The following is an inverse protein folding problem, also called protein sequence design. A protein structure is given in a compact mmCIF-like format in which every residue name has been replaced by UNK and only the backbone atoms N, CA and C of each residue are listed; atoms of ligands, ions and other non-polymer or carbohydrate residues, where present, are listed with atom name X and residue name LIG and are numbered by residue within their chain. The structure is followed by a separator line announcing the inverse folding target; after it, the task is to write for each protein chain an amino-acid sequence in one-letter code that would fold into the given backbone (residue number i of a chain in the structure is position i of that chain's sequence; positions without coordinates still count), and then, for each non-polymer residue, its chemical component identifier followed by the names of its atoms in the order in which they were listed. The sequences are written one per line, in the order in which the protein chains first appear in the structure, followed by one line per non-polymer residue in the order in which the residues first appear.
data_IF_168717169206
#
_entry.id   IF_168717169206
#
_cell.length_a   1.000
_cell.length_b   1.000
_cell.length_c   1.000
_cell.angle_alpha   90.00
_cell.angle_beta   90.00
_cell.angle_gamma   90.00
#
_symmetry.space_group_name_H-M   'P 1'
#
loop_
_entity.id
_entity.type
_entity.pdbx_description
1 polymer ?
#
# COMPACT_ATOMS: atom_id res chain seq x y z
N UNK A 1 31.07 -20.50 74.23
CA UNK A 1 30.06 -19.16 73.61
C UNK A 1 30.87 -18.82 72.35
N UNK A 2 30.52 -19.68 71.49
CA UNK A 2 31.09 -19.16 69.65
C UNK A 2 30.32 -19.88 68.81
N UNK A 3 29.16 -19.00 69.10
CA UNK A 3 27.71 -19.59 67.88
C UNK A 3 27.05 -18.68 67.02
N UNK A 4 27.21 -17.78 67.58
CA UNK A 4 26.46 -16.39 67.20
C UNK A 4 26.79 -15.06 66.44
N UNK A 5 28.21 -15.28 66.48
CA UNK A 5 28.76 -14.39 65.58
C UNK A 5 28.74 -14.58 63.78
N UNK A 6 28.20 -15.89 63.44
CA UNK A 6 28.53 -16.35 62.08
C UNK A 6 27.24 -15.82 61.26
N UNK A 7 26.43 -15.23 61.88
CA UNK A 7 24.85 -14.84 61.09
C UNK A 7 24.90 -13.61 60.77
N UNK A 8 25.47 -12.80 61.44
CA UNK A 8 25.33 -11.32 60.96
C UNK A 8 26.72 -10.72 60.05
N UNK A 9 27.53 -11.80 59.47
CA UNK A 9 28.17 -11.32 57.93
C UNK A 9 28.19 -12.13 56.85
N UNK A 10 26.96 -12.82 56.99
CA UNK A 10 25.93 -13.21 55.51
C UNK A 10 24.71 -12.45 55.10
N UNK A 11 24.57 -11.19 56.13
CA UNK A 11 23.22 -10.49 55.16
C UNK A 11 23.60 -9.00 55.15
N UNK A 12 25.06 -8.90 55.07
CA UNK A 12 25.25 -7.63 54.09
C UNK A 12 25.70 -7.71 52.56
N UNK A 13 25.26 -9.06 51.82
CA UNK A 13 26.07 -9.03 50.69
C UNK A 13 24.60 -9.25 49.61
N UNK A 14 23.44 -9.41 50.38
CA UNK A 14 22.17 -9.47 49.46
C UNK A 14 21.35 -8.10 48.65
N UNK A 15 22.21 -7.11 49.13
CA UNK A 15 21.16 -5.74 48.51
C UNK A 15 22.07 -4.79 47.88
N UNK A 16 22.33 -5.59 46.96
CA UNK A 16 23.29 -4.34 45.62
C UNK A 16 22.53 -5.38 44.57
N UNK A 17 22.15 -6.36 44.36
CA UNK A 17 21.17 -6.61 43.11
C UNK A 17 20.28 -6.41 42.65
N UNK A 18 19.19 -5.75 44.09
CA UNK A 18 17.79 -5.17 44.39
C UNK A 18 17.98 -3.82 43.63
N UNK A 19 18.68 -2.84 44.17
CA UNK A 19 18.61 -1.72 43.89
C UNK A 19 19.20 -1.39 42.78
N UNK A 20 19.55 -2.32 41.44
CA UNK A 20 19.63 -0.90 40.47
C UNK A 20 18.74 -1.09 39.42
N UNK A 21 17.12 -1.75 39.88
CA UNK A 21 16.15 -1.66 39.21
C UNK A 21 15.12 -0.04 39.43
N UNK A 22 15.16 -0.12 40.60
CA UNK A 22 14.46 1.36 40.74
C UNK A 22 15.25 2.68 40.86
N UNK A 23 16.54 2.64 40.60
CA UNK A 23 17.53 3.72 40.53
C UNK A 23 16.83 4.65 39.73
N UNK A 24 15.96 5.69 39.52
CA UNK A 24 15.86 7.28 38.69
C UNK A 24 15.79 6.80 37.61
N UNK A 25 14.36 6.04 37.05
CA UNK A 25 13.59 6.77 35.98
C UNK A 25 13.39 8.36 35.90
N UNK A 26 13.40 9.26 37.22
CA UNK A 26 12.61 10.55 37.29
C UNK A 26 13.99 11.51 37.87
N UNK A 27 15.19 11.15 37.61
CA UNK A 27 16.14 11.78 38.33
C UNK A 27 15.94 13.37 36.98
N UNK A 28 15.59 14.51 37.32
CA UNK A 28 15.81 15.68 36.93
C UNK A 28 16.95 15.77 36.16
N UNK A 29 17.98 15.46 36.65
CA UNK A 29 19.53 15.56 36.11
C UNK A 29 19.92 14.91 35.22
N UNK A 30 18.98 13.35 35.27
CA UNK A 30 19.12 12.29 34.24
C UNK A 30 18.25 12.59 32.85
N UNK A 31 16.97 13.15 33.12
CA UNK A 31 16.08 13.73 32.49
C UNK A 31 16.63 15.01 31.31
N UNK A 32 16.96 15.98 32.32
CA UNK A 32 17.58 17.09 31.59
C UNK A 32 19.08 16.78 30.31
N UNK A 33 19.75 15.82 30.86
CA UNK A 33 20.94 15.71 30.20
C UNK A 33 20.46 14.69 29.14
N UNK A 34 19.42 13.22 29.12
CA UNK A 34 18.69 13.36 28.16
C UNK A 34 18.21 14.06 26.93
N UNK A 35 17.46 15.02 27.84
CA UNK A 35 16.50 15.74 26.13
C UNK A 35 17.93 16.67 25.64
N UNK A 36 18.80 16.95 26.54
CA UNK A 36 20.14 17.67 25.68
C UNK A 36 20.68 16.96 24.66
N UNK A 37 20.55 15.76 24.86
CA UNK A 37 21.00 14.36 24.20
C UNK A 37 20.26 14.03 22.98
N UNK A 38 19.16 13.97 23.27
CA UNK A 38 17.95 14.15 22.12
C UNK A 38 18.21 15.01 20.88
N UNK A 39 18.21 16.67 21.94
CA UNK A 39 18.77 17.90 21.11
C UNK A 39 19.81 18.23 20.24
N UNK A 40 20.80 17.23 20.98
CA UNK A 40 22.05 17.00 20.07
C UNK A 40 22.19 16.20 18.79
N UNK A 41 21.09 14.66 18.92
CA UNK A 41 20.96 14.29 18.52
C UNK A 41 20.24 14.84 16.95
N UNK A 42 18.92 15.60 17.05
CA UNK A 42 18.10 15.66 16.41
C UNK A 42 18.97 17.55 15.50
N UNK A 43 19.64 18.23 16.51
CA UNK A 43 20.67 18.88 15.69
C UNK A 43 21.51 18.55 14.34
N UNK A 44 22.20 17.38 14.82
CA UNK A 44 23.34 16.82 13.71
C UNK A 44 22.48 15.71 13.04
N UNK A 45 21.58 15.27 13.15
CA UNK A 45 20.98 14.37 12.09
C UNK A 45 19.40 14.82 11.82
N UNK A 46 19.13 15.57 12.00
CA UNK A 46 17.73 15.90 11.74
C UNK A 46 16.54 15.60 12.21
N UNK A 47 15.61 16.58 12.31
CA UNK A 47 14.08 16.39 13.14
C UNK A 47 13.63 14.91 12.74
N UNK A 48 13.15 14.24 13.92
CA UNK A 48 13.04 12.78 14.08
C UNK A 48 13.78 11.60 13.85
N UNK A 49 15.13 12.24 14.23
CA UNK A 49 15.93 11.40 14.14
C UNK A 49 17.02 10.32 15.07
N UNK A 50 15.89 10.78 16.61
CA UNK A 50 15.44 10.26 17.97
C UNK A 50 14.38 10.73 18.81
N UNK A 51 13.52 9.76 18.39
CA UNK A 51 12.12 9.78 19.57
C UNK A 51 11.83 9.42 20.46
N UNK A 52 10.64 9.79 21.23
CA UNK A 52 10.55 8.66 22.31
C UNK A 52 9.03 7.64 21.57
N UNK A 53 9.26 6.79 21.52
CA UNK A 53 8.36 5.85 21.03
C UNK A 53 6.46 6.04 20.76
N UNK A 54 6.17 6.67 22.29
CA UNK A 54 4.91 7.32 22.30
C UNK A 54 4.59 9.02 22.01
N UNK A 55 5.48 9.52 21.69
CA UNK A 55 5.73 10.60 21.46
C UNK A 55 5.39 11.00 19.64
N UNK A 56 5.52 9.76 18.47
CA UNK A 56 5.03 9.15 17.45
C UNK A 56 3.44 9.75 17.91
N UNK A 57 2.81 10.22 16.60
CA UNK A 57 1.30 10.61 16.60
C UNK A 57 1.25 9.10 16.24
N UNK A 58 0.32 8.25 16.50
CA UNK A 58 -0.23 7.14 16.05
C UNK A 58 -0.43 7.05 14.79
N UNK A 59 1.04 6.55 14.06
CA UNK A 59 0.71 6.34 12.45
C UNK A 59 0.08 5.68 11.93
N UNK A 60 -0.97 6.16 11.76
CA UNK A 60 -1.83 5.34 10.08
C UNK A 60 -0.79 4.52 9.76
N UNK A 61 -0.98 3.07 9.35
CA UNK A 61 0.10 2.77 8.12
C UNK A 61 -0.57 3.18 7.08
N UNK A 62 -0.17 3.90 6.47
CA UNK A 62 -0.45 4.01 4.93
C UNK A 62 -0.33 3.22 4.06
N UNK A 63 -1.30 2.41 3.10
CA UNK A 63 -1.36 1.78 2.81
C UNK A 63 -2.42 1.54 0.72
N UNK A 64 -1.80 0.61 0.49
CA UNK A 64 -2.03 0.70 -1.41
C UNK A 64 -2.89 -0.74 -1.71
N UNK A 65 -4.22 -0.45 -1.63
CA UNK A 65 -5.19 -1.21 -1.83
C UNK A 65 -4.48 -2.46 -2.84
N UNK A 66 -4.30 -4.06 -2.56
CA UNK A 66 -4.24 -5.05 -3.79
C UNK A 66 -5.25 -4.81 -4.49
N UNK A 67 -6.68 -4.84 -4.50
CA UNK A 67 -7.69 -4.83 -5.38
C UNK A 67 -8.54 -6.21 -4.78
N UNK A 68 -8.30 -7.05 -3.89
CA UNK A 68 -8.64 -7.98 -3.63
C UNK A 68 -8.92 -7.69 -2.12
N UNK A 69 -10.39 -7.27 -1.68
CA UNK A 69 -10.62 -6.99 -0.56
C UNK A 69 -10.27 -8.25 0.35
N UNK A 70 -10.56 -9.68 0.21
CA UNK A 70 -10.02 -10.85 1.11
C UNK A 70 -8.54 -10.41 1.81
N UNK A 71 -7.72 -10.34 0.28
CA UNK A 71 -6.29 -10.12 0.71
C UNK A 71 -5.93 -8.72 1.59
N UNK A 72 -6.67 -7.29 1.55
CA UNK A 72 -6.41 -6.33 1.96
C UNK A 72 -7.06 -7.01 3.39
N UNK A 73 -8.63 -7.73 3.79
CA UNK A 73 -8.56 -7.72 5.60
C UNK A 73 -7.52 -9.10 5.99
N UNK A 74 -6.98 -9.76 4.95
CA UNK A 74 -5.72 -11.04 5.55
C UNK A 74 -4.71 -10.22 5.65
N UNK A 75 -3.74 -9.37 4.85
CA UNK A 75 -2.93 -8.10 5.49
C UNK A 75 -3.19 -7.61 6.61
N UNK A 76 -4.71 -7.71 7.18
CA UNK A 76 -4.91 -6.80 8.43
C UNK A 76 -4.67 -5.51 8.65
N UNK A 77 -4.12 -4.32 7.81
CA UNK A 77 -3.98 -3.08 7.76
C UNK A 77 -4.96 -2.62 6.40
N UNK A 78 -5.46 -3.57 5.66
CA UNK A 78 -6.52 -2.98 4.73
C UNK A 78 -5.66 -2.95 2.78
N UNK A 79 -4.18 -3.31 2.90
CA UNK A 79 -3.60 -3.12 1.90
C UNK A 79 -2.09 -3.69 1.99
N UNK A 80 -1.11 -3.33 1.04
CA UNK A 80 0.10 -3.23 1.14
C UNK A 80 0.55 -1.74 1.69
N UNK A 81 1.86 -1.87 2.79
CA UNK A 81 2.16 -0.86 3.50
C UNK A 81 3.44 -0.02 2.40
N UNK A 82 2.58 1.06 2.88
CA UNK A 82 3.56 2.89 2.09
C UNK A 82 5.22 2.58 2.66
N UNK A 83 5.86 3.28 1.92
CA UNK A 83 7.47 3.07 2.48
C UNK A 83 8.24 1.89 3.39
N UNK A 84 7.89 0.61 2.63
CA UNK A 84 8.57 -1.39 3.07
C UNK A 84 8.32 -1.72 2.03
N UNK A 85 9.42 -2.47 1.63
CA UNK A 85 9.40 -3.57 0.92
C UNK A 85 8.62 -4.79 1.11
N UNK A 86 7.82 -5.35 0.04
CA UNK A 86 6.76 -6.34 -0.15
C UNK A 86 7.67 -7.20 -0.99
N UNK A 87 7.45 -8.69 -0.87
CA UNK A 87 8.11 -9.90 -1.95
C UNK A 87 6.61 -10.66 -2.00
N UNK A 88 6.20 -10.86 -3.37
CA UNK A 88 5.19 -11.61 -3.95
C UNK A 88 6.53 -12.80 -4.51
N UNK A 89 5.68 -13.86 -4.11
CA UNK A 89 6.41 -15.13 -4.85
C UNK A 89 5.57 -16.36 -5.16
N UNK A 90 5.80 -17.30 -5.81
CA UNK A 90 5.29 -18.18 -6.15
C UNK A 90 5.47 -19.24 -7.54
N UNK A 91 4.93 -20.16 -7.76
CA UNK A 91 4.74 -20.73 -9.29
C UNK A 91 4.71 -19.99 -10.50
N UNK A 92 4.93 -20.45 -11.15
CA UNK A 92 4.67 -19.78 -12.83
C UNK A 92 3.02 -20.05 -12.98
N UNK A 93 2.61 -18.56 -13.52
CA UNK A 93 1.01 -18.44 -14.24
C UNK A 93 0.30 -18.68 -12.39
N UNK A 94 0.89 -18.35 -11.30
CA UNK A 94 0.44 -18.23 -10.25
C UNK A 94 -0.23 -16.57 -9.86
N UNK A 95 -0.53 -15.82 -11.05
CA UNK A 95 -0.87 -14.09 -10.98
C UNK A 95 -0.09 -13.70 -9.99
N UNK A 96 1.16 -13.37 -10.05
CA UNK A 96 2.43 -12.45 -9.53
C UNK A 96 2.41 -11.19 -9.91
N UNK A 97 2.70 -11.11 -11.16
CA UNK A 97 2.86 -9.83 -11.84
C UNK A 97 1.18 -9.69 -12.06
N UNK A 98 0.37 -10.21 -12.26
CA UNK A 98 -1.31 -9.46 -11.81
C UNK A 98 -1.87 -9.26 -10.84
N UNK A 99 -0.89 -9.59 -9.67
CA UNK A 99 -1.44 -9.27 -7.98
C UNK A 99 -1.05 -7.57 -8.49
N UNK A 100 0.50 -7.25 -9.04
CA UNK A 100 1.72 -6.49 -8.40
C UNK A 100 0.86 -5.09 -9.30
N UNK A 101 0.52 -5.54 -10.68
CA UNK A 101 -0.57 -4.71 -11.74
C UNK A 101 -1.68 -4.06 -10.91
N UNK A 102 -2.14 -4.78 -10.14
CA UNK A 102 -3.53 -4.18 -9.15
C UNK A 102 -2.81 -3.64 -7.85
N UNK A 103 -2.06 -3.60 -7.65
CA UNK A 103 -1.41 -2.63 -6.17
C UNK A 103 -0.98 -1.39 -7.13
N UNK A 104 -0.31 -1.39 -8.33
CA UNK A 104 -0.02 -0.48 -9.36
C UNK A 104 -1.51 0.52 -10.02
N UNK A 105 -2.33 -0.22 -10.23
CA UNK A 105 -3.60 0.20 -11.09
C UNK A 105 -4.48 1.23 -9.27
N UNK A 106 -4.14 0.63 -8.39
CA UNK A 106 -4.83 1.19 -7.32
C UNK A 106 -4.52 2.58 -6.81
N UNK A 107 -2.51 2.40 -7.04
CA UNK A 107 -2.02 3.46 -6.62
C UNK A 107 -1.91 4.45 -7.37
N UNK A 108 -2.63 4.38 -8.89
CA UNK A 108 -2.16 5.51 -9.96
C UNK A 108 -4.22 5.79 -9.52
N UNK A 109 -5.16 4.82 -9.24
CA UNK A 109 -6.47 5.62 -8.90
C UNK A 109 -6.52 6.83 -7.75
N UNK A 110 -5.37 6.10 -7.21
CA UNK A 110 -5.33 7.09 -5.67
C UNK A 110 -4.43 8.68 -5.95
N UNK A 111 -4.03 8.64 -7.22
CA UNK A 111 -3.40 10.27 -7.88
C UNK A 111 -1.88 9.24 -7.55
N UNK A 112 -1.41 8.48 -7.36
CA UNK A 112 -0.04 7.98 -6.89
C UNK A 112 0.95 7.74 -8.45
N UNK A 113 2.38 7.85 -8.28
CA UNK A 113 2.98 7.38 -9.30
C UNK A 113 3.72 6.04 -9.03
N UNK A 114 3.55 5.38 -10.30
CA UNK A 114 4.23 4.01 -10.15
C UNK A 114 5.47 3.92 -11.22
N UNK A 115 6.14 2.97 -10.74
CA UNK A 115 7.22 2.44 -11.64
C UNK A 115 7.28 1.03 -11.75
N UNK A 116 7.68 0.54 -12.69
CA UNK A 116 7.98 -0.94 -13.04
C UNK A 116 9.22 -1.70 -14.04
N UNK A 117 10.01 -1.99 -13.20
CA UNK A 117 11.60 -2.47 -13.64
C UNK A 117 10.96 -3.73 -13.95
N UNK A 118 11.21 -3.65 -15.42
CA UNK A 118 10.77 -5.15 -16.16
C UNK A 118 11.83 -6.15 -16.43
N UNK A 119 12.54 -6.87 -15.88
CA UNK A 119 13.66 -7.77 -16.04
C UNK A 119 13.30 -8.84 -16.82
N UNK A 120 12.28 -9.52 -16.50
CA UNK A 120 12.16 -10.42 -17.56
C UNK A 120 11.35 -10.13 -18.88
N UNK A 121 11.90 -8.46 -19.19
CA UNK A 121 10.92 -7.88 -20.71
C UNK A 121 9.88 -8.40 -21.04
N UNK A 122 8.58 -9.09 -19.71
CA UNK A 122 7.81 -9.99 -20.53
C UNK A 122 6.66 -9.14 -19.71
N UNK A 123 6.43 -7.69 -20.07
CA UNK A 123 5.39 -7.09 -19.24
C UNK A 123 4.50 -6.47 -20.67
N UNK A 124 3.00 -7.45 -20.72
CA UNK A 124 2.51 -6.58 -21.84
C UNK A 124 1.04 -5.46 -21.37
N UNK A 125 1.41 -4.28 -22.32
CA UNK A 125 1.19 -2.73 -21.70
C UNK A 125 -0.09 -3.62 -22.17
N UNK A 126 -1.23 -3.82 -23.21
CA UNK A 126 -2.50 -4.37 -23.45
C UNK A 126 -2.92 -5.22 -22.20
N UNK A 127 -2.04 -6.02 -21.50
CA UNK A 127 -3.06 -6.49 -20.31
C UNK A 127 -2.99 -5.80 -18.96
N UNK A 128 -1.66 -4.93 -19.00
CA UNK A 128 -2.00 -4.17 -17.85
C UNK A 128 -2.77 -2.70 -18.28
N UNK A 129 -2.92 -2.12 -19.56
CA UNK A 129 -4.35 -1.31 -19.27
C UNK A 129 -5.78 -2.05 -18.75
N UNK A 130 -5.72 -3.46 -19.79
CA UNK A 130 -6.96 -4.00 -19.21
C UNK A 130 -7.05 -3.96 -17.46
N UNK A 131 -5.98 -4.27 -17.10
CA UNK A 131 -6.31 -4.43 -15.44
C UNK A 131 -6.26 -2.91 -14.75
N UNK A 132 -6.36 -2.13 -15.41
CA UNK A 132 -6.61 -0.50 -15.06
C UNK A 132 -5.25 -0.11 -14.63
N UNK A 133 -4.39 -0.25 -15.26
CA UNK A 133 -3.31 0.43 -14.88
C UNK A 133 -3.53 1.78 -16.08
N UNK A 134 -2.72 2.91 -15.69
CA UNK A 134 -2.51 4.05 -16.32
C UNK A 134 -1.62 3.73 -17.03
N UNK A 135 -1.07 2.70 -18.50
CA UNK A 135 0.36 2.43 -18.85
C UNK A 135 0.81 4.03 -20.05
N UNK A 136 0.03 5.13 -19.74
CA UNK A 136 0.50 6.31 -20.51
C UNK A 136 0.96 7.18 -19.22
N UNK A 137 1.22 6.92 -17.80
CA UNK A 137 1.79 7.49 -17.14
C UNK A 137 2.52 6.55 -16.41
N UNK A 138 2.76 5.13 -16.34
CA UNK A 138 3.08 4.13 -16.05
C UNK A 138 4.79 4.31 -16.55
N UNK A 139 5.55 4.22 -15.75
CA UNK A 139 7.53 4.54 -16.26
C UNK A 139 7.87 3.49 -16.30
N UNK A 140 8.28 2.69 -17.27
CA UNK A 140 9.03 1.52 -17.58
C UNK A 140 10.21 1.35 -17.45
N UNK A 141 11.17 0.58 -17.10
CA UNK A 141 12.88 0.49 -17.50
C UNK A 141 12.57 -1.38 -17.58
N UNK A 142 13.70 -1.53 -18.74
CA UNK A 142 14.10 -2.75 -19.32
C UNK A 142 15.27 -2.77 -18.78
N UNK A 143 15.97 -2.83 -17.94
CA UNK A 143 17.06 -3.07 -17.44
C UNK A 143 18.11 -4.47 -18.41
N UNK A 144 19.31 -3.89 -18.50
CA UNK A 144 20.33 -4.73 -19.33
C UNK A 144 21.17 -6.01 -18.17
N UNK A 145 21.32 -5.41 -17.15
CA UNK A 145 21.63 -6.04 -15.95
C UNK A 145 21.09 -6.02 -14.18
N UNK A 146 20.88 -6.60 -13.68
CA UNK A 146 20.90 -6.09 -11.96
C UNK A 146 21.24 -5.59 -11.54
N UNK A 147 22.77 -4.95 -11.69
CA UNK A 147 22.99 -3.44 -10.52
C UNK A 147 22.05 -2.51 -11.65
N UNK A 148 21.97 -2.39 -13.08
CA UNK A 148 21.57 -1.21 -13.68
C UNK A 148 19.92 -1.14 -12.68
N UNK A 149 19.21 -2.19 -13.06
CA UNK A 149 17.83 -2.64 -12.35
C UNK A 149 17.43 -2.13 -11.12
N UNK A 150 18.80 -2.24 -10.15
CA UNK A 150 18.93 -2.20 -8.58
C UNK A 150 18.97 -0.22 -9.03
N UNK A 151 19.97 -0.07 -9.61
CA UNK A 151 20.50 1.73 -9.83
C UNK A 151 19.24 2.46 -10.19
N UNK A 152 18.43 2.12 -10.95
CA UNK A 152 17.62 2.97 -11.42
C UNK A 152 16.23 2.99 -10.54
N UNK A 153 15.94 2.09 -9.76
CA UNK A 153 14.97 1.85 -8.91
C UNK A 153 15.73 2.88 -7.12
N UNK A 154 16.80 2.67 -7.10
CA UNK A 154 17.08 3.65 -6.18
C UNK A 154 17.40 4.94 -6.33
N UNK A 155 17.74 5.60 -7.79
CA UNK A 155 17.30 6.68 -8.66
C UNK A 155 15.88 7.33 -8.21
N UNK A 156 14.76 6.13 -8.70
CA UNK A 156 13.53 6.63 -9.06
C UNK A 156 13.01 7.02 -6.98
N UNK A 157 13.42 5.99 -6.33
CA UNK A 157 12.83 5.94 -4.85
C UNK A 157 13.47 7.60 -3.93
N UNK A 158 14.38 7.69 -4.17
CA UNK A 158 15.19 8.87 -4.21
C UNK A 158 15.12 10.31 -4.33
N UNK A 159 13.81 10.15 -5.41
CA UNK A 159 13.31 11.66 -6.37
C UNK A 159 12.01 11.93 -5.30
N UNK A 160 11.68 10.63 -4.41
CA UNK A 160 10.31 11.31 -3.28
C UNK A 160 8.98 11.14 -4.07
N UNK A 161 9.13 10.87 -5.71
CA UNK A 161 7.69 11.38 -6.56
C UNK A 161 7.14 9.56 -6.66
N UNK A 162 7.97 8.72 -6.47
CA UNK A 162 7.02 7.08 -6.40
C UNK A 162 6.11 7.05 -5.43
N UNK A 163 5.15 6.58 -5.67
CA UNK A 163 4.18 5.49 -4.48
C UNK A 163 4.64 4.50 -4.24
N UNK A 164 4.67 3.48 -5.34
CA UNK A 164 4.77 1.69 -5.42
C UNK A 164 6.02 1.77 -6.64
N UNK A 165 6.91 0.70 -6.56
CA UNK A 165 8.29 0.66 -7.59
C UNK A 165 7.77 -0.97 -7.44
N UNK A 166 7.21 -1.52 -8.99
CA UNK A 166 7.35 -3.24 -8.70
C UNK A 166 9.07 -3.62 -9.41
N UNK A 167 9.50 -4.83 -9.19
CA UNK A 167 10.63 -5.10 -9.88
C UNK A 167 10.55 -6.56 -10.29
N UNK A 168 10.23 -7.03 -11.56
CA UNK A 168 9.68 -8.48 -11.75
C UNK A 168 11.01 -8.66 -13.07
N UNK A 169 11.50 -9.41 -12.69
CA UNK A 169 11.35 -10.31 -11.08
C UNK A 169 13.10 -10.51 -10.57
N UNK A 170 13.06 -10.67 -9.54
CA UNK A 170 14.25 -11.13 -8.43
C UNK A 170 15.01 -11.92 -9.01
N UNK A 171 14.92 -13.09 -9.92
CA UNK A 171 15.40 -14.04 -10.60
C UNK A 171 15.76 -13.47 -11.57
N UNK A 172 15.84 -12.60 -12.79
CA UNK A 172 15.89 -11.97 -13.65
C UNK A 172 17.29 -10.97 -12.85
N UNK A 173 17.85 -10.40 -12.06
CA UNK A 173 18.34 -9.55 -11.83
C UNK A 173 19.73 -10.41 -11.72
N UNK A 174 20.04 -10.82 -13.21
CA UNK A 174 21.40 -11.38 -13.00
C UNK A 174 22.44 -10.11 -12.98
N UNK A 175 23.54 -10.39 -12.06
CA UNK A 175 24.85 -9.32 -12.06
C UNK A 175 25.83 -9.44 -13.36
N UNK A 176 26.14 -8.08 -13.96
CA UNK A 176 26.63 -8.01 -15.19
C UNK A 176 27.95 -8.83 -15.50
N UNK A 177 28.67 -9.09 -14.54
CA UNK A 177 29.92 -9.80 -14.32
C UNK A 177 29.21 -11.48 -15.16
N UNK A 178 28.15 -12.19 -14.58
CA UNK A 178 27.69 -13.28 -14.80
C UNK A 178 27.39 -13.08 -16.52
N UNK A 179 26.33 -11.71 -16.80
CA UNK A 179 26.16 -11.78 -18.46
C UNK A 179 27.28 -11.69 -18.95
N UNK A 180 28.08 -10.80 -18.81
CA UNK A 180 29.74 -10.84 -19.39
C UNK A 180 30.75 -12.51 -19.56
N UNK A 181 30.25 -12.79 -18.50
CA UNK A 181 30.94 -14.33 -18.60
C UNK A 181 30.42 -15.23 -19.58
N UNK A 182 31.53 -16.23 -19.58
CA UNK A 182 31.05 -17.32 -20.55
C UNK A 182 30.15 -18.75 -20.00
N UNK A 183 29.44 -19.26 -20.51
CA UNK A 183 28.50 -20.19 -20.28
C UNK A 183 29.31 -21.09 -19.73
N UNK A 184 29.29 -21.85 -18.34
CA UNK A 184 29.27 -22.22 -17.05
C UNK A 184 30.64 -22.30 -16.49
N UNK A 185 30.55 -20.55 -16.28
CA UNK A 185 31.67 -19.75 -15.39
C UNK A 185 30.87 -19.94 -14.25
N UNK A 186 31.50 -19.94 -12.72
CA UNK A 186 31.15 -20.19 -11.92
C UNK A 186 31.16 -18.83 -11.44
N UNK A 187 29.91 -18.23 -10.86
CA UNK A 187 29.34 -17.02 -10.17
C UNK A 187 28.64 -17.61 -9.11
N UNK A 188 29.24 -18.20 -7.84
CA UNK A 188 28.52 -18.40 -6.58
C UNK A 188 28.36 -17.30 -5.82
N UNK A 189 27.04 -17.40 -5.41
CA UNK A 189 26.25 -16.05 -4.91
C UNK A 189 26.39 -14.72 -5.35
N UNK A 190 27.12 -14.21 -6.78
CA UNK A 190 26.69 -12.79 -6.67
C UNK A 190 25.46 -12.19 -6.89
N UNK A 191 24.72 -12.41 -7.44
CA UNK A 191 23.04 -11.82 -7.28
C UNK A 191 22.87 -11.93 -5.59
N UNK A 192 23.21 -12.85 -4.67
CA UNK A 192 22.60 -12.86 -3.31
C UNK A 192 23.47 -11.62 -2.58
N UNK A 193 24.68 -10.94 -2.79
CA UNK A 193 25.43 -10.36 -2.52
C UNK A 193 25.00 -8.90 -3.37
N UNK A 194 24.72 -8.84 -4.02
CA UNK A 194 24.16 -7.63 -5.04
C UNK A 194 22.77 -7.35 -4.22
N UNK A 195 21.66 -8.52 -4.10
CA UNK A 195 20.25 -7.78 -3.65
C UNK A 195 20.77 -7.50 -1.82
N UNK A 196 21.62 -8.20 -1.45
CA UNK A 196 21.90 -7.45 0.02
C UNK A 196 22.73 -6.17 0.18
N UNK A 197 23.32 -6.06 -0.57
CA UNK A 197 23.98 -4.47 -0.56
C UNK A 197 22.83 -3.84 -1.30
N UNK A 198 22.22 -3.90 -2.44
CA UNK A 198 20.71 -3.07 -2.62
C UNK A 198 19.93 -2.64 -1.80
N UNK A 199 19.19 -4.08 -1.22
CA UNK A 199 18.28 -3.57 -0.30
C UNK A 199 18.26 -2.98 0.91
N UNK A 200 19.70 -3.08 1.46
CA UNK A 200 20.71 -1.90 2.49
C UNK A 200 20.60 -0.19 2.47
N UNK A 201 20.45 -0.19 1.28
CA UNK A 201 20.41 1.28 0.59
C UNK A 201 19.71 1.92 0.43
N UNK A 202 18.46 0.95 -0.28
CA UNK A 202 17.20 1.35 -0.87
C UNK A 202 16.10 1.34 0.85
N UNK A 203 15.68 0.43 1.64
CA UNK A 203 15.11 0.86 2.73
C UNK A 203 14.93 1.77 3.48
N UNK A 204 16.20 2.49 3.61
CA UNK A 204 15.87 3.68 4.68
C UNK A 204 15.10 5.10 3.25
N UNK A 205 15.52 5.12 1.96
CA UNK A 205 15.06 5.63 1.11
C UNK A 205 13.38 5.42 0.76
N UNK A 206 13.68 4.37 0.81
CA UNK A 206 12.08 3.72 0.49
C UNK A 206 10.84 4.31 2.01
N UNK A 207 11.45 4.43 3.11
CA UNK A 207 10.74 4.51 4.35
C UNK A 207 10.95 5.98 4.35
N UNK A 208 11.64 6.73 3.86
CA UNK A 208 11.59 8.38 3.93
C UNK A 208 10.94 8.95 2.56
N UNK A 209 10.24 8.34 1.42
CA UNK A 209 10.12 8.56 0.53
C UNK A 209 8.55 7.76 0.54
N UNK A 210 8.23 7.12 1.10
CA UNK A 210 6.99 6.40 1.19
C UNK A 210 6.74 5.37 0.25
N UNK A 211 7.55 5.46 -0.17
CA UNK A 211 7.53 4.49 -2.04
C UNK A 211 7.14 3.06 -1.44
N UNK A 212 6.56 1.88 -1.78
CA UNK A 212 6.13 0.74 -1.98
C UNK A 212 7.30 0.15 -2.34
N UNK A 213 8.17 -0.76 -2.28
CA UNK A 213 8.66 -1.74 -3.43
C UNK A 213 8.52 -3.07 -3.57
N UNK A 214 7.66 -3.73 -4.34
CA UNK A 214 7.32 -4.94 -4.39
C UNK A 214 8.26 -5.57 -5.47
N UNK A 215 9.23 -6.85 -4.74
CA UNK A 215 10.01 -7.14 -5.62
C UNK A 215 9.07 -8.84 -5.84
N UNK A 216 8.92 -8.92 -7.15
CA UNK A 216 8.05 -10.47 -7.67
C UNK A 216 9.81 -11.37 -7.79
N UNK A 217 9.20 -12.79 -7.25
CA UNK A 217 9.98 -13.60 -7.25
C UNK A 217 9.59 -14.86 -7.29
N UNK A 218 10.34 -15.97 -7.85
CA UNK A 218 10.00 -17.22 -8.87
C UNK A 218 10.58 -18.24 -7.26
N UNK A 219 10.10 -19.55 -6.97
CA UNK A 219 10.19 -20.55 -6.58
C UNK A 219 11.68 -21.34 -7.49
N UNK A 220 12.27 -21.60 -6.82
CA UNK A 220 13.39 -22.89 -6.89
C UNK A 220 13.70 -23.76 -5.76
N UNK A 221 13.79 -25.13 -6.17
CA UNK A 221 14.04 -26.15 -5.12
C UNK A 221 15.38 -26.25 -4.77
N UNK A 222 15.71 -26.25 -3.51
CA UNK A 222 16.87 -26.73 -3.10
C UNK A 222 17.11 -27.85 -2.73
N UNK A 223 18.18 -28.74 -3.16
CA UNK A 223 18.80 -29.64 -3.68
C UNK A 223 19.41 -30.20 -2.44
N UNK A 224 19.33 -31.48 -2.02
CA UNK A 224 19.68 -32.20 -1.17
C UNK A 224 18.32 -31.68 0.05
N UNK A 225 17.44 -31.33 -0.13
CA UNK A 225 16.25 -31.50 1.20
C UNK A 225 15.61 -32.39 1.16
N UNK A 226 16.29 -33.62 1.61
CA UNK A 226 15.10 -34.72 2.34
C UNK A 226 14.18 -34.42 3.40
N UNK A 227 14.31 -33.37 4.78
CA UNK A 227 13.00 -33.55 4.98
C UNK A 227 12.82 -32.19 5.05
N UNK A 228 11.30 -31.31 5.11
CA UNK A 228 11.06 -30.38 4.96
C UNK A 228 10.20 -30.31 3.47
N UNK A 229 9.93 -28.46 3.88
CA UNK A 229 9.43 -27.97 2.30
C UNK A 229 11.02 -27.49 1.99
N UNK A 230 11.11 -27.82 0.10
CA UNK A 230 12.66 -27.80 -0.56
C UNK A 230 12.37 -26.69 -0.97
N UNK A 231 11.42 -25.89 -1.04
CA UNK A 231 11.08 -24.47 -2.13
C UNK A 231 11.92 -23.87 -0.99
N UNK A 232 12.63 -22.97 -2.49
CA UNK A 232 13.37 -21.34 -2.00
C UNK A 232 13.07 -20.58 -2.67
N UNK A 233 13.10 -19.10 -2.68
CA UNK A 233 12.81 -17.92 -3.18
C UNK A 233 14.70 -17.35 -4.27
N UNK A 234 14.76 -16.99 -4.91
CA UNK A 234 15.73 -16.66 -5.60
C UNK A 234 16.58 -15.37 -4.86
N UNK A 235 17.70 -14.78 -5.25
CA UNK A 235 18.58 -13.49 -4.65
C UNK A 235 19.11 -13.95 -3.35
N UNK A 236 18.83 -14.69 -2.69
CA UNK A 236 19.70 -15.42 -1.29
C UNK A 236 18.69 -14.64 -0.22
N UNK A 237 19.06 -14.35 1.28
CA UNK A 237 18.15 -14.57 2.28
C UNK A 237 18.05 -13.43 2.55
N UNK A 238 18.33 -11.55 1.59
CA UNK A 238 18.35 -10.93 1.98
C UNK A 238 17.01 -10.11 1.64
N UNK A 239 16.58 -10.64 0.77
CA UNK A 239 14.75 -10.09 0.87
C UNK A 239 14.32 -10.88 1.57
N UNK A 240 14.42 -11.87 2.34
CA UNK A 240 13.43 -12.48 3.45
C UNK A 240 13.73 -12.01 4.47
N UNK A 241 14.31 -11.07 5.20
CA UNK A 241 14.69 -10.34 6.17
C UNK A 241 13.98 -8.78 5.94
N UNK A 242 14.78 -8.32 4.48
CA UNK A 242 14.39 -6.75 4.65
C UNK A 242 12.34 -6.27 4.23
N UNK A 243 11.98 -7.61 3.71
CA UNK A 243 10.68 -7.61 3.44
C UNK A 243 9.69 -7.75 4.45
N UNK A 244 9.35 -6.73 4.86
CA UNK A 244 7.68 -6.12 6.08
C UNK A 244 6.38 -6.92 5.51
N UNK A 245 5.97 -7.45 4.18
CA UNK A 245 5.30 -8.54 3.70
C UNK A 245 5.95 -9.53 2.97
N UNK A 246 5.69 -10.79 2.90
CA UNK A 246 5.61 -11.72 1.74
C UNK A 246 4.88 -12.56 1.97
N UNK A 247 4.13 -12.65 0.52
CA UNK A 247 3.33 -13.12 -0.14
C UNK A 247 3.82 -14.45 -0.86
N UNK A 248 3.20 -15.55 -0.42
CA UNK A 248 2.78 -17.12 -1.27
C UNK A 248 1.84 -17.09 -2.11
N UNK A 249 1.81 -16.66 -3.41
CA UNK A 249 0.53 -16.81 -4.42
C UNK A 249 0.51 -18.24 -4.83
N UNK A 250 -0.42 -19.15 -5.11
CA UNK A 250 -0.51 -20.00 -5.80
C UNK A 250 -1.82 -19.99 -6.48
N UNK A 251 -2.35 -20.74 -7.52
CA UNK A 251 -3.42 -21.21 -8.19
C UNK A 251 -3.87 -22.46 -7.71
N UNK A 252 -4.97 -22.49 -7.40
CA UNK A 252 -5.77 -23.44 -6.47
C UNK A 252 -6.34 -24.48 -7.51
N UNK A 253 -7.49 -23.63 -8.08
CA UNK A 253 -8.17 -24.59 -9.34
C UNK A 253 -8.34 -23.63 -10.20
N UNK A 254 -8.66 -23.72 -11.67
CA UNK A 254 -8.90 -23.36 -12.41
C UNK A 254 -10.62 -23.04 -12.81
N UNK A 255 -11.29 -22.11 -12.71
CA UNK A 255 -12.65 -21.56 -12.97
C UNK A 255 -13.09 -21.77 -14.48
N UNK A 256 -14.13 -22.57 -14.86
CA UNK A 256 -14.71 -22.79 -15.84
C UNK A 256 -15.91 -22.58 -16.05
N UNK A 257 -16.92 -21.97 -17.75
CA UNK A 257 -17.68 -21.46 -17.68
C UNK A 257 -18.34 -22.56 -19.09
N UNK A 258 -19.35 -23.26 -18.48
CA UNK A 258 -18.96 -25.11 -18.87
C UNK A 258 -17.88 -25.49 -19.37
N UNK A 259 -17.35 -25.13 -20.80
CA UNK A 259 -15.88 -26.38 -21.03
C UNK A 259 -14.80 -25.26 -20.98
N UNK A 260 -15.40 -24.15 -21.13
CA UNK A 260 -14.08 -22.87 -21.15
C UNK A 260 -13.30 -22.47 -19.97
N UNK A 261 -12.06 -22.46 -20.20
CA UNK A 261 -11.57 -21.77 -18.90
C UNK A 261 -11.27 -20.32 -18.63
N UNK A 262 -12.39 -20.06 -18.13
CA UNK A 262 -12.42 -18.35 -17.52
C UNK A 262 -11.44 -17.84 -16.96
N UNK A 263 -10.97 -18.41 -15.78
CA UNK A 263 -9.92 -18.03 -15.04
C UNK A 263 -9.30 -19.11 -13.78
N UNK A 264 -8.88 -18.57 -13.01
CA UNK A 264 -8.08 -18.75 -11.94
C UNK A 264 -8.44 -18.44 -10.34
N UNK A 265 -8.91 -19.97 -9.54
CA UNK A 265 -8.94 -19.62 -8.12
C UNK A 265 -7.43 -19.16 -7.21
N UNK A 266 -7.60 -18.51 -6.88
CA UNK A 266 -6.09 -18.18 -6.76
C UNK A 266 -6.07 -18.03 -5.33
N UNK A 267 -5.07 -18.61 -4.20
CA UNK A 267 -4.93 -18.56 -2.38
C UNK A 267 -3.45 -18.00 -3.12
N UNK A 268 -3.84 -16.58 -1.65
CA UNK A 268 -2.43 -16.08 -1.68
C UNK A 268 -2.41 -16.21 0.15
N UNK A 269 -1.10 -16.75 0.70
CA UNK A 269 -0.37 -16.65 2.02
C UNK A 269 0.38 -15.89 2.45
N UNK A 270 0.29 -15.07 3.86
CA UNK A 270 0.95 -13.81 4.16
C UNK A 270 2.00 -14.74 5.18
N UNK A 271 3.21 -14.86 4.53
CA UNK A 271 4.00 -15.73 5.23
C UNK A 271 5.05 -15.04 6.06
N UNK A 272 4.59 -13.62 5.76
CA UNK A 272 5.21 -13.04 6.77
C UNK A 272 4.43 -11.35 6.91
N UNK A 273 4.31 -10.94 8.04
CA UNK A 273 3.75 -9.76 8.03
C UNK A 273 3.96 -9.17 8.92
N UNK A 274 5.22 -8.18 9.15
CA UNK A 274 5.66 -6.59 10.25
C UNK A 274 4.59 -6.07 10.40
N UNK A 275 3.39 -5.82 10.28
CA UNK A 275 2.24 -4.63 10.06
C UNK A 275 1.47 -5.34 10.99
N UNK A 276 0.81 -6.58 10.95
CA UNK A 276 -0.19 -7.15 11.58
C UNK A 276 -0.06 -8.77 12.02
N UNK A 277 -0.61 -9.69 12.43
CA UNK A 277 -0.57 -11.25 12.52
C UNK A 277 -0.08 -11.92 11.08
N UNK A 278 0.71 -12.42 11.17
CA UNK A 278 1.20 -13.10 9.91
C UNK A 278 -0.01 -14.55 9.83
N UNK A 279 0.67 -15.38 8.71
CA UNK A 279 -0.11 -16.37 8.65
C UNK A 279 -1.70 -16.41 8.10
N UNK A 280 -2.37 -15.75 7.89
CA UNK A 280 -3.64 -15.35 7.38
C UNK A 280 -3.40 -15.66 5.65
N UNK A 281 -4.59 -16.38 5.31
CA UNK A 281 -4.71 -16.59 3.84
C UNK A 281 -6.16 -15.75 3.44
N UNK A 282 -5.91 -15.22 2.14
CA UNK A 282 -6.61 -15.26 1.11
C UNK A 282 -6.69 -15.99 -0.10
N UNK A 283 -8.29 -15.89 -0.59
CA UNK A 283 -8.90 -16.45 -1.80
C UNK A 283 -9.49 -15.50 -2.23
N UNK A 284 -9.50 -15.35 -3.69
CA UNK A 284 -10.33 -14.66 -4.62
C UNK A 284 -9.92 -15.31 -6.12
N UNK A 285 -10.75 -14.92 -7.28
CA UNK A 285 -10.95 -15.16 -8.54
C UNK A 285 -9.76 -14.37 -8.91
N UNK A 286 -9.23 -14.49 -10.25
CA UNK A 286 -8.04 -14.18 -11.25
C UNK A 286 -9.05 -14.17 -12.86
N UNK A 287 -9.84 -13.88 -13.25
CA UNK A 287 -10.09 -13.66 -14.38
C UNK A 287 -9.21 -13.49 -15.41
N UNK A 288 -9.30 -13.98 -16.79
CA UNK A 288 -8.47 -13.87 -17.74
C UNK A 288 -8.78 -12.52 -18.61
N UNK A 289 -7.76 -12.02 -19.20
CA UNK A 289 -7.96 -10.56 -19.43
C UNK A 289 -8.95 -9.23 -18.90
N UNK A 290 -9.76 -9.63 -17.35
CA UNK A 290 -10.39 -9.14 -16.64
C UNK A 290 -9.23 -8.77 -15.02
N UNK A 291 -8.55 -9.89 -14.73
CA UNK A 291 -7.58 -10.08 -13.53
C UNK A 291 -8.55 -10.47 -12.26
N UNK A 292 -7.94 -10.22 -11.02
CA UNK A 292 -8.53 -9.86 -9.61
C UNK A 292 -9.60 -9.94 -10.05
N UNK A 293 -10.90 -10.53 -9.17
CA UNK A 293 -12.35 -9.78 -9.70
C UNK A 293 -12.76 -9.43 -8.51
N UNK A 294 -12.54 -7.78 -8.31
CA UNK A 294 -13.03 -7.14 -6.86
C UNK A 294 -14.68 -7.60 -6.48
N UNK A 295 -15.37 -7.26 -7.41
CA UNK A 295 -17.18 -8.22 -7.30
C UNK A 295 -16.85 -9.37 -6.52
N UNK A 296 -16.35 -10.48 -7.40
CA UNK A 296 -16.14 -12.03 -6.49
C UNK A 296 -15.61 -11.88 -4.98
N UNK A 297 -14.50 -11.24 -5.07
CA UNK A 297 -14.34 -10.98 -3.63
C UNK A 297 -15.07 -10.38 -2.74
N UNK A 298 -15.63 -9.17 -2.91
CA UNK A 298 -16.32 -8.44 -2.03
C UNK A 298 -17.87 -9.91 -1.84
N UNK A 299 -18.74 -10.32 -2.36
CA UNK A 299 -19.70 -11.65 -2.34
C UNK A 299 -19.25 -12.76 -1.29
N UNK A 300 -17.46 -13.08 -1.22
CA UNK A 300 -17.02 -14.16 -0.80
C UNK A 300 -17.13 -13.64 0.70
N UNK A 301 -16.18 -12.55 0.84
CA UNK A 301 -16.16 -11.91 2.22
C UNK A 301 -17.79 -11.37 2.99
N UNK A 302 -18.60 -11.00 2.41
CA UNK A 302 -19.86 -10.48 2.57
C UNK A 302 -20.57 -11.64 3.13
N UNK A 303 -20.69 -13.03 2.31
CA UNK A 303 -21.21 -14.10 2.78
C UNK A 303 -20.54 -14.65 4.07
N UNK A 304 -19.68 -14.50 4.16
CA UNK A 304 -18.45 -15.17 5.32
C UNK A 304 -18.88 -14.30 6.74
N UNK A 305 -19.46 -13.20 6.78
CA UNK A 305 -19.73 -11.99 7.41
C UNK A 305 -21.09 -12.39 7.85
N UNK A 306 -21.95 -12.21 6.68
CA UNK A 306 -23.56 -12.56 6.86
C UNK A 306 -23.98 -11.35 6.55
N UNK A 307 -23.50 -10.52 5.50
CA UNK A 307 -23.93 -9.27 4.93
C UNK A 307 -24.76 -9.66 4.02
N UNK A 308 -24.26 -10.53 3.43
CA UNK A 308 -25.10 -11.39 2.00
C UNK A 308 -25.80 -12.52 2.62
N UNK A 309 -26.91 -12.76 2.33
CA UNK A 309 -27.46 -13.97 2.71
C UNK A 309 -27.10 -15.32 2.09
N UNK A 310 -26.79 -16.32 1.62
CA UNK A 310 -27.18 -17.61 0.69
C UNK A 310 -28.06 -18.65 1.08
N UNK A 311 -28.97 -18.86 0.37
CA UNK A 311 -30.38 -19.56 0.53
C UNK A 311 -30.39 -20.78 -0.49
N UNK A 312 -29.31 -21.51 -0.48
CA UNK A 312 -29.38 -22.39 -1.99
C UNK A 312 -28.26 -22.03 -2.66
N UNK A 313 -28.95 -21.47 -3.99
CA UNK A 313 -28.18 -21.01 -4.73
C UNK A 313 -28.60 -19.63 -5.36
N UNK A 314 -29.41 -19.09 -4.41
CA UNK A 314 -30.05 -17.41 -4.06
C UNK A 314 -28.99 -16.62 -3.55
N UNK A 315 -28.51 -15.45 -3.47
CA UNK A 315 -28.10 -14.15 -2.91
C UNK A 315 -28.36 -13.25 -2.45
N UNK A 316 -28.99 -12.54 -1.05
CA UNK A 316 -30.09 -11.74 -1.09
C UNK A 316 -29.03 -10.98 0.02
N UNK A 317 -29.33 -9.11 -0.37
CA UNK A 317 -28.88 -8.09 0.73
C UNK A 317 -29.63 -7.31 1.19
N UNK A 318 -30.25 -7.30 2.31
CA UNK A 318 -31.23 -6.34 2.84
C UNK A 318 -32.73 -6.76 2.52
N UNK A 319 -32.79 -7.95 2.01
CA UNK A 319 -34.31 -8.48 1.91
C UNK A 319 -34.68 -8.47 0.11
N UNK A 320 -33.44 -7.89 -0.69
CA UNK A 320 -33.68 -7.55 -1.61
C UNK A 320 -32.84 -9.27 -2.14
N UNK A 321 -33.16 -9.92 -3.14
CA UNK A 321 -32.24 -10.63 -4.04
C UNK A 321 -31.85 -10.09 -5.17
N UNK A 322 -30.37 -10.16 -5.03
CA UNK A 322 -28.99 -9.82 -5.97
C UNK A 322 -28.75 -10.88 -7.20
N UNK A 323 -29.83 -11.81 -6.57
CA UNK A 323 -29.09 -13.07 -8.27
C UNK A 323 -29.50 -14.56 -7.74
N UNK A 324 -29.36 -15.13 -8.67
CA UNK A 324 -28.88 -16.75 -8.83
C UNK A 324 -28.29 -17.10 -9.24
N UNK A 325 -27.33 -17.90 -8.22
CA UNK A 325 -25.93 -18.07 -8.97
C UNK A 325 -24.61 -17.10 -8.73
N UNK A 326 -23.42 -17.82 -8.07
CA UNK A 326 -22.01 -16.45 -7.99
C UNK A 326 -22.14 -15.68 -9.40
N UNK A 327 -22.13 -16.30 -10.36
CA UNK A 327 -21.60 -15.56 -11.39
C UNK A 327 -22.82 -14.90 -12.23
N UNK A 328 -23.78 -14.41 -11.57
CA UNK A 328 -24.69 -13.87 -12.02
C UNK A 328 -24.73 -12.63 -10.94
N UNK A 329 -24.58 -12.94 -9.93
CA UNK A 329 -24.38 -12.03 -7.97
C UNK A 329 -22.98 -10.89 -8.76
N UNK A 330 -21.99 -11.79 -9.45
CA UNK A 330 -20.95 -11.19 -9.60
C UNK A 330 -20.92 -9.52 -10.70
N UNK A 331 -22.01 -10.29 -12.17
CA UNK A 331 -22.41 -9.32 -12.60
C UNK A 331 -23.13 -8.49 -12.82
N UNK A 332 -24.15 -8.44 -11.98
CA UNK A 332 -25.11 -7.76 -11.05
C UNK A 332 -23.97 -6.70 -10.38
N UNK A 333 -22.88 -6.94 -9.32
CA UNK A 333 -22.62 -6.05 -8.60
C UNK A 333 -21.16 -5.61 -9.42
N UNK A 334 -20.97 -6.10 -10.21
CA UNK A 334 -19.92 -5.06 -11.54
C UNK A 334 -20.70 -3.62 -12.35
N UNK A 335 -22.39 -4.38 -12.51
CA UNK A 335 -22.66 -3.07 -13.35
C UNK A 335 -23.54 -2.49 -12.21
N UNK A 336 -23.47 -2.38 -11.16
CA UNK A 336 -23.93 -1.88 -9.95
C UNK A 336 -22.80 -1.30 -8.99
N UNK A 337 -21.81 -0.33 -9.15
CA UNK A 337 -20.66 0.00 -8.09
C UNK A 337 -21.06 0.46 -6.84
N UNK A 338 -22.03 1.42 -6.88
CA UNK A 338 -22.28 1.84 -5.95
C UNK A 338 -23.17 0.96 -4.65
N UNK A 339 -23.64 -0.13 -5.02
CA UNK A 339 -24.25 -1.51 -4.11
C UNK A 339 -22.60 -2.17 -3.76
N UNK A 340 -21.74 -2.20 -4.64
CA UNK A 340 -20.43 -2.97 -4.07
C UNK A 340 -19.94 -2.44 -3.31
N UNK A 341 -19.74 -1.07 -3.34
CA UNK A 341 -18.90 0.07 -3.17
C UNK A 341 -19.69 0.09 -1.17
N UNK A 342 -21.09 0.19 -1.06
CA UNK A 342 -21.62 -0.24 0.16
C UNK A 342 -21.50 -1.36 0.88
N UNK A 343 -21.62 -3.04 -0.03
CA UNK A 343 -21.55 -4.01 0.63
C UNK A 343 -20.13 -4.37 1.24
N UNK A 344 -18.96 -3.61 0.31
CA UNK A 344 -17.55 -3.63 0.53
C UNK A 344 -17.37 -2.88 1.94
N UNK A 345 -17.99 -1.82 1.78
CA UNK A 345 -17.68 -0.87 3.33
C UNK A 345 -18.23 -2.12 4.60
N UNK A 346 -19.52 -2.31 4.52
CA UNK A 346 -20.18 -2.50 5.49
C UNK A 346 -19.49 -4.31 6.02
N UNK A 347 -18.23 -4.44 4.74
CA UNK A 347 -18.12 -5.85 4.89
C UNK A 347 -15.98 -5.27 5.72
N UNK A 348 -15.70 -4.24 5.23
CA UNK A 348 -14.73 -3.27 6.14
C UNK A 348 -14.87 -2.97 7.70
N UNK A 349 -16.17 -2.60 7.70
CA UNK A 349 -16.54 -2.15 9.44
C UNK A 349 -16.47 -3.63 10.26
N UNK A 350 -17.27 -4.66 9.31
CA UNK A 350 -17.65 -6.11 10.46
C UNK A 350 -16.04 -6.65 10.30
N UNK A 351 -14.89 -6.22 9.68
CA UNK A 351 -13.75 -7.34 10.12
C UNK A 351 -12.48 -5.73 10.96
N UNK A 352 -13.55 -4.16 11.34
CA UNK A 352 -12.67 -3.56 11.98
C UNK A 352 -11.72 -2.08 11.67
N UNK A 353 -11.55 -2.58 9.93
CA UNK A 353 -10.62 -1.65 8.77
C UNK A 353 -10.97 -0.14 8.57
N UNK A 354 -12.39 0.26 9.11
CA UNK A 354 -13.19 1.61 9.13
C UNK A 354 -13.08 2.41 10.20
N UNK A 355 -12.46 3.26 9.81
CA UNK A 355 -12.61 4.38 11.12
C UNK A 355 -13.85 4.62 11.42
N UNK A 356 -14.48 5.14 13.10
CA UNK A 356 -15.35 5.49 12.83
C UNK A 356 -15.83 6.34 12.61
N UNK A 357 -14.92 7.70 12.08
CA UNK A 357 -15.21 8.85 11.45
C UNK A 357 -15.65 8.75 10.12
N UNK A 358 -15.75 7.34 9.35
CA UNK A 358 -15.97 7.20 8.04
C UNK A 358 -17.22 6.51 7.69
N UNK A 359 -17.70 6.25 8.93
CA UNK A 359 -19.19 5.67 8.58
C UNK A 359 -19.97 6.78 8.31
N UNK A 360 -19.53 8.01 8.35
CA UNK A 360 -21.48 8.70 8.28
C UNK A 360 -20.52 10.58 7.40
N UNK A 361 -19.68 9.77 6.29
CA UNK A 361 -19.06 11.43 5.51
C UNK A 361 -20.16 11.39 3.88
N UNK A 362 -21.16 10.17 3.66
CA UNK A 362 -22.32 10.72 2.63
C UNK A 362 -23.58 11.26 3.23
N UNK A 363 -23.68 12.13 3.73
CA UNK A 363 -25.43 12.50 4.12
C UNK A 363 -25.35 14.36 4.30
N UNK A 364 -24.14 15.15 4.24
CA UNK A 364 -24.22 16.27 4.75
C UNK A 364 -23.65 17.37 3.69
N UNK A 365 -24.38 17.16 2.05
CA UNK A 365 -24.28 18.39 1.17
C UNK A 365 -25.50 18.66 1.01
N UNK A 366 -26.84 18.79 1.98
CA UNK A 366 -27.76 19.52 1.89
C UNK A 366 -28.90 20.22 2.61
N UNK A 367 -27.95 20.28 3.40
CA UNK A 367 -28.21 20.91 4.97
C UNK A 367 -27.75 22.81 4.90
N UNK A 368 -26.97 23.69 3.86
CA UNK A 368 -26.70 24.81 3.87
C UNK A 368 -27.89 25.92 3.35
N UNK A 369 -28.76 25.53 3.20
CA UNK A 369 -29.54 26.93 3.06
C UNK A 369 -30.62 27.15 4.37
N UNK A 370 -30.84 27.98 4.77
CA UNK A 370 -31.66 28.98 5.90
C UNK A 370 -31.39 28.66 7.56
N UNK A 371 -30.90 29.67 7.89
CA UNK A 371 -31.61 30.58 8.77
C UNK A 371 -30.73 31.60 9.32
N UNK A 372 -31.14 32.61 8.79
CA UNK A 372 -30.92 34.21 9.05
C UNK A 372 -31.77 34.62 10.40
N UNK A 373 -31.82 35.57 10.90
CA UNK A 373 -32.21 35.77 12.68
C UNK A 373 -32.82 35.11 13.42
N UNK A 374 -31.84 35.33 14.87
CA UNK A 374 -32.26 35.63 15.68
C UNK A 374 -31.41 34.94 17.41
N UNK A 375 -30.77 36.22 17.78
CA UNK A 375 -30.11 36.83 18.57
C UNK A 375 -29.80 37.39 19.25
N UNK A 376 -30.68 38.79 18.93
CA UNK A 376 -29.96 40.56 19.89
C UNK A 376 -31.26 40.23 21.26
N UNK A 377 -30.14 40.47 22.66
CA UNK A 377 -30.76 40.75 23.24
C UNK A 377 -29.75 40.90 24.99
N UNK A 378 -29.16 41.79 25.03
CA UNK A 378 -28.60 42.48 26.22
C UNK A 378 -27.42 41.83 27.86
N UNK A 379 -26.63 42.05 27.52
CA UNK A 379 -26.00 42.63 28.66
C UNK A 379 -25.23 44.40 28.65
N UNK A 380 -25.55 45.35 28.62
CA UNK A 380 -24.13 46.17 29.05
C UNK A 380 -23.44 46.06 29.99
N UNK A 381 -22.49 46.45 29.99
CA UNK A 381 -22.18 47.91 30.22
C UNK A 381 -20.61 47.88 30.68
N UNK A 382 -19.42 48.84 29.60
CA UNK A 382 -18.27 49.79 30.38
C UNK A 382 -17.80 50.26 29.41
N UNK A 383 -17.49 51.72 29.82
CA UNK A 383 -16.49 52.59 29.22
C UNK A 383 -16.18 53.17 27.80
N UNK A 384 -16.50 54.11 27.68
CA UNK A 384 -16.32 55.58 27.06
C UNK A 384 -14.90 55.80 26.99
N UNK A 385 -13.71 55.70 25.91
CA UNK A 385 -13.19 57.07 25.26
C UNK A 385 -12.33 56.93 23.87
N UNK A 386 -12.63 57.57 23.04
CA UNK A 386 -11.36 58.44 22.23
C UNK A 386 -12.40 58.57 20.96
N UNK A 387 -12.96 60.03 20.80
CA UNK A 387 -12.65 60.54 19.43
C UNK A 387 -11.24 60.41 18.93
N UNK A 388 -10.98 60.15 17.59
CA UNK A 388 -10.87 61.33 16.40
C UNK A 388 -10.95 60.81 15.29
N UNK A 389 -11.19 61.58 14.28
CA UNK A 389 -10.84 61.79 12.75
C UNK A 389 -10.29 60.91 11.63
N UNK A 390 -10.55 60.11 10.60
CA UNK A 390 -10.53 61.04 9.21
C UNK A 390 -11.37 60.23 8.14
N UNK A 391 -12.09 61.66 7.62
CA UNK A 391 -12.65 61.55 6.19
C UNK A 391 -11.48 61.11 5.16
N UNK A 392 -12.19 60.56 3.71
CA UNK A 392 -11.36 60.87 2.67
C UNK A 392 -11.13 59.26 1.77
N UNK A 393 -11.37 59.08 1.07
CA UNK A 393 -11.67 59.65 -0.21
C UNK A 393 -12.82 58.22 -1.15
N UNK A 394 -14.54 59.32 -1.50
CA UNK A 394 -14.45 58.51 -3.10
C UNK A 394 -13.91 58.69 -4.51
N UNK A 395 -13.45 58.35 -5.06
CA UNK A 395 -13.76 58.61 -6.27
C UNK A 395 -14.00 57.37 -7.40
N UNK A 396 -14.98 56.90 -7.66
CA UNK A 396 -15.58 56.72 -9.55
C UNK A 396 -14.22 56.48 -10.36
N UNK A 397 -14.76 56.11 -11.72
CA UNK A 397 -16.32 56.01 -12.18
C UNK A 397 -16.22 54.77 -13.30
N UNK A 398 -17.10 54.29 -13.63
CA UNK A 398 -17.91 54.08 -15.08
C UNK A 398 -16.89 54.09 -16.39
N UNK A 399 -16.82 53.44 -17.41
CA UNK A 399 -18.04 52.73 -17.71
C UNK A 399 -17.80 52.15 -19.48
N UNK A 400 -18.48 51.52 -19.88
CA UNK A 400 -18.73 51.29 -21.49
C UNK A 400 -17.83 50.66 -22.82
N UNK A 401 -17.83 50.17 -23.65
CA UNK A 401 -19.08 49.25 -23.98
C UNK A 401 -18.57 48.87 -25.47
N UNK A 402 -19.44 47.46 -26.18
CA UNK A 402 -19.92 47.24 -27.04
C UNK A 402 -18.81 46.82 -28.21
N UNK A 403 -19.09 46.68 -29.61
CA UNK A 403 -19.67 44.72 -30.00
C UNK A 403 -19.47 44.73 -31.36
N UNK A 404 -19.91 43.91 -32.34
CA UNK A 404 -20.04 43.32 -33.24
C UNK A 404 -18.57 42.77 -33.88
N UNK A 405 -18.97 41.66 -34.46
CA UNK A 405 -19.35 40.52 -35.37
C UNK A 405 -18.40 41.19 -37.02
N UNK A 406 -17.91 40.26 -37.36
CA UNK A 406 -18.47 40.13 -38.83
C UNK A 406 -17.59 38.45 -39.29
N UNK A 407 -18.16 37.83 -40.05
CA UNK A 407 -18.10 36.47 -40.61
C UNK A 407 -17.22 36.57 -41.73
N UNK A 408 -16.24 35.23 -42.28
CA UNK A 408 -16.25 34.87 -43.55
C UNK A 408 -15.99 33.48 -43.84
N UNK A 409 -16.43 32.60 -44.74
CA UNK A 409 -16.54 31.39 -44.27
C UNK A 409 -15.51 31.32 -46.06
N UNK A 410 -15.01 30.53 -46.53
CA UNK A 410 -14.72 29.76 -47.49
C UNK A 410 -14.15 28.60 -47.84
N UNK A 411 -15.22 27.11 -48.65
CA UNK A 411 -14.95 25.84 -48.87
C UNK A 411 -13.96 26.25 -50.23
N UNK A 412 -13.17 24.91 -50.23
CA UNK A 412 -13.26 24.06 -51.23
C UNK A 412 -12.24 22.51 -51.18
N UNK A 413 -12.60 21.63 -51.10
CA UNK A 413 -13.35 20.67 -52.13
C UNK A 413 -11.96 20.03 -53.06
N UNK A 414 -12.42 18.72 -52.99
CA UNK A 414 -11.51 17.44 -54.21
C UNK A 414 -10.66 16.35 -53.39
N UNK A 415 -11.24 15.35 -53.27
CA UNK A 415 -11.76 14.11 -53.64
C UNK A 415 -10.31 13.35 -53.78
N UNK A 416 -10.95 11.88 -53.66
CA UNK A 416 -10.52 10.74 -54.12
C UNK A 416 -8.96 9.96 -54.68
N UNK A 417 -8.54 9.44 -53.81
CA UNK A 417 -8.78 7.66 -54.24
C UNK A 417 -8.65 6.72 -53.83
N UNK A 418 -8.65 5.12 -54.21
CA UNK A 418 -9.00 4.12 -53.63
C UNK A 418 -7.62 3.18 -53.80
N UNK A 419 -7.34 2.02 -53.42
CA UNK A 419 -6.89 0.53 -53.66
C UNK A 419 -5.86 0.48 -52.85
N UNK A 420 -4.86 -0.19 -52.19
CA UNK A 420 -5.25 -1.95 -52.36
C UNK A 420 -5.16 -2.49 -51.06
#
# INVERSE_FOLDING_TARGET
MKGVANMVQQAKSKTAAGRLIDADRTDPRRQAALETALANVEKQYGKGSAMRLGDRPMQDVEVIPTGSLALDMALGIGGVPRGRVVEVYGPESSGKTTLALHIVANAQKNGGVAAFIDAEHALDPVYARKLGVDTDSLIVSQPDNGEQALEIADMLIRSGALDVIVIDSVAALVPKAEIEGDMGDSHVGLQARLMSQALRKMTGALSQAGTTAIFINQLREKIGVFFGNPETTTGGKALKFYASVRMDIRRVTTIKNGEEAVGNRTKVKIVKNKMAPPFKSAEFDVLYGEGISTEGSVIDMAVQCGVIKKSGSWFTYEGDQLGQGRENVRKFLKDNPAITEEISDKVKAAFGLMRPEDQFAENDDDLLDNTSDKSSSLASDSEKSSKTSSKSSKSSKTSNSESTEESDSYLESGENSTEE
#
